data_IF_013585572628
#
_entry.id   IF_013585572628
#
_cell.length_a   1.000
_cell.length_b   1.000
_cell.length_c   1.000
_cell.angle_alpha   90.00
_cell.angle_beta   90.00
_cell.angle_gamma   90.00
#
_symmetry.space_group_name_H-M   'P 1'
#
loop_
_entity.id
_entity.type
_entity.pdbx_description
1 polymer ?
#
# COMPACT_ATOMS: atom_id res chain seq x y z
N UNK A 1 -10.20 -7.58 -11.94
CA UNK A 1 -8.69 -7.80 -12.39
C UNK A 1 -8.75 -8.18 -13.33
N UNK A 2 -7.41 -7.86 -13.98
CA UNK A 2 -6.69 -8.20 -15.56
C UNK A 2 -5.99 -9.83 -15.66
N UNK A 3 -6.86 -9.80 -16.76
CA UNK A 3 -5.70 -11.25 -17.33
C UNK A 3 -4.44 -11.63 -17.47
N UNK A 4 -4.10 -12.66 -17.86
CA UNK A 4 -2.50 -13.12 -17.93
C UNK A 4 -2.39 -12.12 -19.38
N UNK A 5 -3.07 -12.42 -20.37
CA UNK A 5 -2.49 -12.00 -21.14
C UNK A 5 -2.69 -10.62 -21.49
N UNK A 6 -3.15 -9.61 -20.51
CA UNK A 6 -3.28 -8.46 -20.48
C UNK A 6 -1.94 -8.25 -19.76
N UNK A 7 -1.39 -8.59 -18.32
CA UNK A 7 -0.22 -8.64 -17.76
C UNK A 7 1.00 -9.38 -18.78
N UNK A 8 0.79 -9.66 -19.47
CA UNK A 8 2.00 -10.10 -20.37
C UNK A 8 2.56 -8.73 -21.55
N UNK A 9 1.49 -7.81 -21.86
CA UNK A 9 1.52 -6.69 -22.42
C UNK A 9 2.11 -5.45 -21.66
N UNK A 10 2.60 -5.46 -20.58
CA UNK A 10 3.02 -4.63 -19.53
C UNK A 10 4.78 -5.41 -19.62
N UNK A 11 5.04 -4.24 -20.20
CA UNK A 11 7.20 -4.50 -20.93
C UNK A 11 6.95 -2.73 -20.54
N UNK A 12 8.35 -2.91 -19.58
CA UNK A 12 9.34 -1.25 -19.50
C UNK A 12 10.58 -1.85 -20.88
N UNK A 13 11.29 -1.12 -21.56
CA UNK A 13 12.18 -1.03 -22.11
C UNK A 13 12.99 0.05 -22.09
N UNK A 14 14.45 -0.54 -21.49
CA UNK A 14 15.55 0.05 -21.56
C UNK A 14 16.83 -0.46 -21.83
N UNK A 15 17.76 0.61 -22.40
CA UNK A 15 18.87 0.62 -22.89
C UNK A 15 18.56 -0.76 -23.40
N UNK A 16 17.55 -1.07 -24.83
CA UNK A 16 17.38 -1.76 -25.90
C UNK A 16 17.09 -3.21 -25.21
N UNK A 17 16.98 -3.03 -23.85
CA UNK A 17 16.44 -4.36 -23.18
C UNK A 17 14.77 -4.12 -22.89
N UNK A 18 14.32 -5.43 -23.17
CA UNK A 18 12.95 -4.99 -22.87
C UNK A 18 12.82 -5.99 -21.65
N UNK A 19 12.06 -5.83 -20.59
CA UNK A 19 11.62 -6.06 -19.32
C UNK A 19 10.22 -6.55 -18.92
N UNK A 20 10.22 -7.88 -18.47
CA UNK A 20 8.42 -8.04 -18.37
C UNK A 20 8.13 -7.50 -17.05
N UNK A 21 6.55 -7.29 -16.59
CA UNK A 21 6.39 -7.46 -15.57
C UNK A 21 5.82 -8.66 -14.90
N UNK A 22 5.31 -9.39 -15.74
CA UNK A 22 5.38 -11.40 -15.09
C UNK A 22 6.66 -11.79 -14.58
N UNK A 23 7.64 -10.88 -15.36
CA UNK A 23 9.55 -11.75 -14.91
C UNK A 23 9.86 -11.22 -13.33
N UNK A 24 9.10 -9.97 -13.08
CA UNK A 24 9.81 -8.53 -12.58
C UNK A 24 9.23 -9.52 -10.67
N UNK A 25 10.26 -8.55 -9.56
CA UNK A 25 10.14 -9.28 -8.30
C UNK A 25 8.78 -8.10 -7.79
N UNK A 26 7.97 -6.95 -8.51
CA UNK A 26 6.56 -6.62 -8.24
C UNK A 26 5.81 -7.62 -8.73
N UNK A 27 5.74 -8.50 -9.17
CA UNK A 27 4.86 -9.52 -9.88
C UNK A 27 4.78 -10.86 -8.45
N UNK A 28 6.19 -10.80 -8.27
CA UNK A 28 6.47 -11.81 -7.12
C UNK A 28 5.90 -11.67 -6.01
N UNK A 29 5.75 -10.20 -5.56
CA UNK A 29 5.22 -9.72 -4.60
C UNK A 29 3.72 -9.39 -4.60
N UNK A 30 3.25 -9.70 -6.02
CA UNK A 30 1.69 -9.50 -5.77
C UNK A 30 1.34 -11.08 -5.75
N UNK A 31 1.89 -11.87 -6.01
CA UNK A 31 1.53 -13.33 -6.34
C UNK A 31 1.71 -14.13 -4.71
N UNK A 32 2.80 -13.34 -4.00
CA UNK A 32 2.74 -13.47 -2.72
C UNK A 32 1.90 -13.12 -1.85
N UNK A 33 1.14 -11.92 -1.94
CA UNK A 33 0.25 -10.94 -1.40
C UNK A 33 -0.99 -12.02 -1.77
N UNK A 34 -0.86 -12.10 -2.39
CA UNK A 34 -2.57 -12.82 -3.09
C UNK A 34 -2.43 -13.75 -2.48
N UNK A 35 -1.30 -15.26 -2.75
CA UNK A 35 -1.21 -16.36 -2.09
C UNK A 35 -1.46 -16.50 -0.33
N UNK A 36 -0.89 -15.45 0.44
CA UNK A 36 -0.67 -15.42 1.24
C UNK A 36 -2.09 -15.09 2.23
N UNK A 37 -2.86 -14.18 1.53
CA UNK A 37 -4.47 -13.83 1.73
C UNK A 37 -5.32 -14.83 1.69
N UNK A 38 -4.79 -15.51 0.50
CA UNK A 38 -5.87 -16.84 0.50
C UNK A 38 -5.70 -18.54 1.64
N UNK A 39 -4.61 -18.22 1.64
CA UNK A 39 -4.00 -19.19 2.85
C UNK A 39 -3.72 -19.33 4.27
N UNK A 40 -3.65 -17.87 4.64
CA UNK A 40 -3.49 -17.59 6.21
C UNK A 40 -4.44 -17.79 6.96
N UNK A 41 -4.60 -18.73 7.79
CA UNK A 41 -5.17 -19.13 9.14
C UNK A 41 -3.98 -17.83 9.81
N UNK A 42 -3.33 -17.14 9.76
CA UNK A 42 -2.82 -16.10 11.08
C UNK A 42 -3.15 -14.21 10.24
N UNK A 43 -3.88 -14.38 9.20
CA UNK A 43 -4.08 -13.22 8.55
C UNK A 43 -6.02 -13.20 9.67
N UNK A 44 -5.61 -11.60 10.66
CA UNK A 44 -6.46 -11.51 11.71
C UNK A 44 -8.01 -11.84 10.99
N UNK A 45 -8.74 -12.53 11.41
CA UNK A 45 -10.27 -12.81 11.60
C UNK A 45 -11.12 -11.78 10.42
N UNK A 46 -10.65 -10.63 10.18
CA UNK A 46 -11.63 -9.48 9.57
C UNK A 46 -11.08 -9.61 8.10
N UNK A 47 -9.99 -10.32 7.44
CA UNK A 47 -9.99 -10.55 6.10
C UNK A 47 -10.68 -11.64 5.52
N UNK A 48 -10.75 -12.58 6.12
CA UNK A 48 -11.83 -13.78 5.84
C UNK A 48 -13.31 -13.61 5.63
N UNK A 49 -13.30 -12.74 6.72
CA UNK A 49 -14.85 -11.81 6.98
C UNK A 49 -15.06 -10.82 5.84
N UNK A 50 -14.45 -9.93 5.41
CA UNK A 50 -14.25 -8.90 3.94
C UNK A 50 -14.29 -9.74 2.75
N UNK A 51 -13.28 -10.71 2.81
CA UNK A 51 -13.67 -11.94 1.47
C UNK A 51 -15.00 -12.77 1.41
N UNK A 52 -15.46 -13.05 2.44
CA UNK A 52 -16.85 -13.37 2.92
C UNK A 52 -18.05 -12.86 2.72
N UNK A 53 -18.42 -11.64 3.26
CA UNK A 53 -19.24 -10.46 3.73
C UNK A 53 -19.72 -9.79 2.50
N UNK A 54 -18.16 -9.27 1.52
CA UNK A 54 -18.03 -8.23 1.00
C UNK A 54 -17.08 -8.21 -0.18
N UNK A 55 -17.41 -9.40 -1.04
CA UNK A 55 -16.36 -10.24 -1.77
C UNK A 55 -16.01 -9.21 -2.94
N UNK A 56 -16.78 -8.18 -3.35
CA UNK A 56 -16.80 -6.83 -4.26
C UNK A 56 -15.57 -6.14 -3.87
N UNK A 57 -15.95 -5.46 -2.39
CA UNK A 57 -14.72 -4.86 -1.55
C UNK A 57 -13.34 -5.29 -1.96
N UNK A 58 -13.35 -6.90 -1.51
CA UNK A 58 -12.24 -7.62 -1.60
C UNK A 58 -11.35 -7.59 -2.84
N UNK A 59 -12.30 -7.46 -4.01
CA UNK A 59 -11.74 -7.84 -5.46
C UNK A 59 -11.41 -6.18 -5.84
N UNK A 60 -11.78 -5.05 -5.49
CA UNK A 60 -11.55 -3.91 -5.76
C UNK A 60 -10.10 -3.90 -4.85
N UNK A 61 -10.13 -4.18 -4.20
CA UNK A 61 -8.83 -4.21 -3.06
C UNK A 61 -7.76 -4.68 -3.68
N UNK A 62 -7.60 -5.83 -3.84
CA UNK A 62 -6.65 -6.88 -4.91
C UNK A 62 -6.40 -6.30 -6.46
N UNK A 63 -7.31 -5.99 -6.90
CA UNK A 63 -7.11 -5.10 -8.12
C UNK A 63 -6.21 -3.27 -7.97
N UNK A 64 -6.33 -2.68 -7.10
CA UNK A 64 -5.70 -2.03 -6.54
C UNK A 64 -4.25 -1.84 -6.10
N UNK A 65 -3.99 -3.27 -5.92
CA UNK A 65 -3.07 -3.73 -4.86
C UNK A 65 -1.83 -4.24 -6.23
N UNK A 66 -2.80 -5.10 -7.19
CA UNK A 66 -2.31 -5.32 -8.67
C UNK A 66 -1.96 -4.04 -9.18
N UNK A 67 -2.71 -3.37 -8.84
CA UNK A 67 -2.40 -1.81 -9.97
C UNK A 67 -1.10 -0.69 -9.38
N UNK A 68 -0.57 -1.32 -8.28
CA UNK A 68 -0.19 -0.62 -7.36
C UNK A 68 1.44 -1.00 -7.58
N UNK A 69 1.56 -2.34 -7.83
CA UNK A 69 2.73 -3.60 -8.24
C UNK A 69 2.99 -3.19 -9.53
N UNK A 70 1.99 -2.84 -10.68
CA UNK A 70 2.12 -2.43 -12.28
C UNK A 70 3.01 -0.87 -12.17
N UNK A 71 2.41 -0.22 -11.49
CA UNK A 71 2.55 1.41 -11.07
C UNK A 71 4.66 1.46 -10.74
N UNK A 72 4.42 0.92 -9.82
CA UNK A 72 6.30 0.57 -9.19
C UNK A 72 7.12 -0.33 -10.24
N UNK A 73 6.63 -1.02 -11.20
CA UNK A 73 7.36 -1.69 -11.96
C UNK A 73 7.77 -0.67 -13.06
N UNK A 74 6.67 -0.08 -13.96
CA UNK A 74 6.23 0.77 -14.96
C UNK A 74 7.68 2.27 -14.30
N UNK A 75 7.10 2.72 -13.04
CA UNK A 75 7.72 3.94 -12.76
C UNK A 75 9.31 3.79 -12.05
N UNK A 76 9.50 2.95 -12.32
CA UNK A 76 11.11 1.97 -11.93
C UNK A 76 11.63 2.35 -10.46
N UNK A 77 10.47 2.12 -9.37
CA UNK A 77 10.59 2.81 -7.95
C UNK A 77 11.34 1.81 -7.30
N UNK A 78 12.16 2.13 -5.86
CA UNK A 78 12.84 1.11 -5.42
C UNK A 78 11.88 0.12 -4.57
N UNK A 79 12.70 -0.26 -4.21
CA UNK A 79 11.71 -1.66 -3.39
C UNK A 79 11.30 -0.81 -1.80
N UNK A 80 12.20 0.27 -1.58
CA UNK A 80 11.03 0.72 -0.36
C UNK A 80 10.45 1.83 -1.04
N UNK A 81 10.53 2.66 -1.62
CA UNK A 81 9.30 3.20 -2.23
C UNK A 81 8.04 2.18 -2.71
N UNK A 82 7.78 1.19 -3.65
CA UNK A 82 7.18 0.09 -4.21
C UNK A 82 6.79 -0.46 -2.56
N UNK A 83 7.21 -0.51 -1.78
CA UNK A 83 6.24 -1.00 -0.27
C UNK A 83 5.78 -0.31 0.27
N UNK A 84 6.25 1.39 -0.08
CA UNK A 84 5.46 2.50 0.75
C UNK A 84 4.10 2.07 -0.14
N UNK A 85 4.21 2.36 -1.80
CA UNK A 85 3.09 2.94 -2.32
C UNK A 85 2.06 1.34 -2.04
N UNK A 86 2.41 0.02 -2.04
CA UNK A 86 1.80 -1.17 -2.32
C UNK A 86 1.07 -1.27 -0.71
N UNK A 87 1.49 -0.98 0.51
CA UNK A 87 1.44 -0.43 1.66
C UNK A 87 0.12 0.20 1.92
N UNK A 88 0.76 1.51 1.42
CA UNK A 88 -0.62 2.35 1.45
C UNK A 88 -1.71 2.14 0.40
N UNK A 89 -1.54 1.73 -0.64
CA UNK A 89 -2.68 1.17 -1.13
C UNK A 89 -3.92 0.01 -0.82
N UNK A 90 -2.94 -0.71 -0.21
CA UNK A 90 -3.49 -2.27 0.67
C UNK A 90 -4.69 -1.21 1.97
N UNK A 91 -3.78 -0.21 2.39
CA UNK A 91 -4.24 0.54 3.89
C UNK A 91 -5.34 0.71 3.24
N UNK A 92 -5.50 1.80 2.01
CA UNK A 92 -6.42 2.37 1.83
C UNK A 92 -7.76 1.73 1.36
N UNK A 93 -7.79 0.46 1.29
CA UNK A 93 -8.79 -0.07 1.03
C UNK A 93 -9.86 -0.78 1.55
N UNK A 94 -9.43 -0.31 2.79
CA UNK A 94 -10.19 -0.81 4.28
C UNK A 94 -10.66 0.63 5.10
N UNK A 95 -10.50 1.68 4.51
CA UNK A 95 -11.07 3.12 4.67
C UNK A 95 -12.19 3.23 4.08
N UNK A 96 -13.46 2.49 4.64
CA UNK A 96 -15.12 3.02 3.97
C UNK A 96 -15.22 4.38 3.30
N UNK A 97 -16.27 4.19 2.74
CA UNK A 97 -16.41 5.77 1.89
C UNK A 97 -16.66 6.93 2.66
N UNK A 98 -17.22 6.67 4.17
CA UNK A 98 -17.33 7.87 5.35
C UNK A 98 -15.62 7.89 5.81
N UNK A 99 -15.06 8.56 5.47
CA UNK A 99 -13.08 8.71 6.06
C UNK A 99 -13.22 9.05 7.45
N UNK A 100 -14.99 9.74 8.10
CA UNK A 100 -14.84 10.17 9.06
C UNK A 100 -14.73 8.74 10.22
N UNK A 101 -15.69 8.23 9.58
CA UNK A 101 -16.06 6.70 10.44
C UNK A 101 -14.87 5.51 10.23
N UNK A 102 -14.21 6.09 9.26
CA UNK A 102 -13.18 5.16 8.91
C UNK A 102 -11.43 5.28 9.59
N UNK A 103 -11.61 6.88 9.74
CA UNK A 103 -10.36 7.07 10.65
C UNK A 103 -11.04 6.72 11.82
N UNK A 104 -12.39 6.89 12.33
CA UNK A 104 -12.53 6.33 13.52
C UNK A 104 -12.40 5.15 13.67
N UNK A 105 -12.54 4.22 12.71
CA UNK A 105 -12.56 2.87 13.38
C UNK A 105 -10.47 2.15 13.28
N UNK A 106 -9.67 3.14 12.40
CA UNK A 106 -8.74 3.12 12.48
C UNK A 106 -7.80 3.93 13.70
N UNK A 107 -8.77 4.82 14.08
CA UNK A 107 -8.15 5.33 15.52
C UNK A 107 -8.81 4.63 16.57
N UNK A 108 -9.90 3.90 16.62
CA UNK A 108 -10.35 2.94 17.49
C UNK A 108 -9.54 1.29 17.30
N UNK A 109 -8.81 1.13 15.98
CA UNK A 109 -8.17 -0.17 15.93
C UNK A 109 -6.82 0.39 16.61
N UNK A 110 -6.30 1.82 16.45
CA UNK A 110 -5.34 2.22 17.07
C UNK A 110 -5.27 2.04 18.26
N UNK A 111 -6.37 2.88 18.93
CA UNK A 111 -6.61 2.80 20.41
C UNK A 111 -7.12 1.85 21.03
N UNK A 112 -7.50 1.02 20.73
CA UNK A 112 -8.47 -0.33 21.76
C UNK A 112 -6.97 -0.98 21.35
N UNK A 113 -6.33 -1.06 20.41
CA UNK A 113 -4.91 -1.91 20.54
C UNK A 113 -3.70 -1.34 20.94
N UNK A 114 -4.16 0.22 21.36
CA UNK A 114 -3.10 0.88 22.08
C UNK A 114 -3.53 1.32 23.42
N UNK A 115 -3.47 0.42 24.46
CA UNK A 115 -3.05 0.49 25.93
C UNK A 115 -1.96 0.51 26.19
N UNK A 116 -1.42 0.53 24.77
CA UNK A 116 0.78 1.29 24.86
C UNK A 116 0.98 2.02 24.22
N UNK A 117 0.77 3.89 24.85
CA UNK A 117 1.55 4.64 24.51
C UNK A 117 2.44 4.70 22.87
N UNK A 118 2.12 4.51 22.09
CA UNK A 118 2.91 5.01 20.59
C UNK A 118 2.15 4.97 19.38
N UNK A 119 1.42 6.18 19.03
CA UNK A 119 0.67 5.58 17.70
C UNK A 119 1.17 5.59 16.71
N UNK A 120 2.52 5.19 16.35
CA UNK A 120 3.11 4.46 15.78
C UNK A 120 3.05 2.81 15.80
N UNK A 121 2.49 1.99 16.94
CA UNK A 121 2.37 0.54 17.20
C UNK A 121 1.84 -0.37 16.12
N UNK A 122 0.04 0.26 16.14
CA UNK A 122 -0.73 0.04 15.21
C UNK A 122 -0.32 0.15 13.92
N UNK A 123 0.30 0.69 13.01
CA UNK A 123 0.72 0.88 11.71
C UNK A 123 2.19 -0.14 12.22
N UNK A 124 3.19 -0.28 12.76
CA UNK A 124 4.32 -1.27 13.37
C UNK A 124 3.33 -3.03 13.28
N UNK A 125 2.07 -3.45 14.09
CA UNK A 125 1.44 -4.72 13.84
C UNK A 125 0.54 -4.66 12.69
N UNK A 126 0.10 -3.43 11.76
CA UNK A 126 -0.47 -3.70 10.76
C UNK A 126 1.01 -4.06 9.55
N UNK A 127 1.94 -3.26 9.61
CA UNK A 127 2.89 -3.33 9.49
C UNK A 127 3.51 -5.28 9.67
N UNK A 128 3.35 -5.27 10.45
CA UNK A 128 3.55 -6.85 11.34
C UNK A 128 3.36 -7.97 10.31
N UNK A 129 1.84 -8.00 9.89
CA UNK A 129 1.46 -8.83 9.75
C UNK A 129 1.52 -8.71 7.94
N UNK A 130 1.89 -7.38 7.87
CA UNK A 130 2.20 -6.88 6.07
C UNK A 130 3.92 -7.45 5.85
N UNK A 131 4.68 -7.31 7.07
CA UNK A 131 5.82 -8.31 7.09
C UNK A 131 6.21 -9.31 7.47
N UNK A 132 4.50 -9.86 7.84
CA UNK A 132 4.90 -11.07 7.89
C UNK A 132 4.60 -11.68 6.69
N UNK A 133 4.21 -11.50 5.64
CA UNK A 133 3.93 -11.74 4.32
C UNK A 133 5.32 -11.67 2.96
N UNK A 134 5.94 -9.90 3.90
CA UNK A 134 6.77 -8.99 3.06
C UNK A 134 7.67 -8.93 3.39
N UNK A 135 8.43 -9.30 4.72
CA UNK A 135 9.68 -9.77 5.55
C UNK A 135 10.56 -10.83 4.84
N UNK A 136 10.09 -11.61 4.20
CA UNK A 136 10.88 -12.47 3.62
C UNK A 136 11.26 -12.08 2.32
N UNK A 137 10.68 -10.81 1.97
CA UNK A 137 11.29 -10.36 0.36
C UNK A 137 11.48 -8.75 0.54
N UNK A 138 11.14 -7.68 1.77
CA UNK A 138 11.49 -6.42 1.39
C UNK A 138 13.10 -6.26 3.00
N UNK A 139 13.78 -5.36 2.60
CA UNK A 139 14.56 -4.71 3.09
C UNK A 139 13.98 -4.17 4.50
N UNK A 140 15.11 -3.60 5.35
CA UNK A 140 14.42 -3.14 6.50
C UNK A 140 13.69 -2.01 6.99
N UNK A 141 12.18 -2.16 6.89
CA UNK A 141 11.47 -1.01 6.80
C UNK A 141 11.84 0.36 7.72
N UNK A 142 12.29 1.47 7.19
CA UNK A 142 12.85 2.57 7.84
C UNK A 142 11.45 3.30 8.18
N UNK A 143 11.62 3.97 9.50
CA UNK A 143 10.66 4.61 10.24
C UNK A 143 10.01 5.83 9.26
N UNK A 144 11.19 6.78 8.31
CA UNK A 144 10.75 7.42 7.49
C UNK A 144 9.93 7.01 6.45
N UNK A 145 9.39 5.39 6.13
CA UNK A 145 9.20 4.60 5.06
C UNK A 145 7.19 5.01 5.26
N UNK A 146 7.44 4.46 6.89
CA UNK A 146 6.47 4.62 7.24
C UNK A 146 5.57 5.66 8.21
N UNK A 147 6.44 6.88 8.28
CA UNK A 147 5.44 8.50 8.38
C UNK A 147 5.13 8.76 6.43
N UNK A 148 5.71 8.37 5.54
CA UNK A 148 5.63 8.50 4.33
C UNK A 148 3.85 7.54 4.13
N UNK A 149 3.82 6.59 4.33
CA UNK A 149 2.40 5.71 4.50
C UNK A 149 1.59 6.11 4.80
N UNK A 150 1.56 6.55 6.35
CA UNK A 150 0.71 7.57 7.07
C UNK A 150 0.32 9.04 6.52
N UNK A 151 1.02 9.44 5.89
CA UNK A 151 1.22 10.87 5.54
C UNK A 151 0.43 10.76 3.63
N UNK A 152 0.36 9.57 3.02
CA UNK A 152 -0.20 9.21 2.22
C UNK A 152 -1.63 8.92 2.49
N UNK A 153 -1.69 8.15 3.29
CA UNK A 153 -3.34 7.82 3.56
C UNK A 153 -4.17 8.91 4.04
N UNK A 154 -3.24 9.67 4.83
CA UNK A 154 -4.02 10.99 5.28
C UNK A 154 -4.21 11.89 4.24
N UNK A 155 -3.56 11.91 2.69
CA UNK A 155 -3.57 13.06 2.13
C UNK A 155 -4.63 12.75 0.69
N UNK A 156 -4.92 10.97 0.43
CA UNK A 156 -5.08 10.62 -0.21
C UNK A 156 -6.47 10.93 -1.34
N UNK A 157 -7.20 11.57 -0.11
CA UNK A 157 -8.62 12.39 -0.39
C UNK A 157 -8.90 13.98 -0.64
N UNK A 158 -7.40 14.41 0.06
CA UNK A 158 -7.31 15.06 0.87
C UNK A 158 -7.17 16.55 -0.23
N UNK A 159 -7.94 17.80 -0.15
CA UNK A 159 -8.22 18.87 -1.23
C UNK A 159 -7.04 19.38 -1.00
N UNK A 160 -6.77 20.22 -2.39
CA UNK A 160 -5.42 20.60 -2.98
C UNK A 160 -4.82 21.63 -1.83
N UNK A 161 -5.40 22.29 -1.04
CA UNK A 161 -5.36 23.15 0.23
C UNK A 161 -4.30 22.18 1.33
N UNK A 162 -5.22 21.27 1.85
CA UNK A 162 -4.67 20.48 2.86
C UNK A 162 -3.34 19.90 2.38
N UNK A 163 -3.38 19.38 0.95
CA UNK A 163 -1.86 18.86 0.51
C UNK A 163 -0.87 19.89 0.92
N UNK A 164 -1.26 21.03 0.07
CA UNK A 164 0.07 22.18 0.30
C UNK A 164 0.64 22.45 1.45
N UNK A 165 -0.32 22.80 2.70
CA UNK A 165 -0.35 22.95 3.85
C UNK A 165 0.99 21.81 4.27
N UNK A 166 0.54 20.58 4.49
CA UNK A 166 1.26 19.38 4.69
C UNK A 166 2.59 19.55 4.06
N UNK A 167 2.70 19.68 2.83
CA UNK A 167 3.74 19.92 1.95
C UNK A 167 4.39 20.91 2.62
N UNK A 168 3.97 22.10 2.88
CA UNK A 168 4.84 23.06 3.55
C UNK A 168 5.82 22.69 4.66
N UNK A 169 5.30 22.34 5.32
CA UNK A 169 5.67 22.08 6.68
C UNK A 169 7.14 20.75 6.33
N UNK A 170 7.22 20.07 5.69
CA UNK A 170 8.39 19.29 5.09
C UNK A 170 9.62 20.10 4.72
N UNK A 171 10.77 19.10 5.28
CA UNK A 171 12.35 19.05 4.21
C UNK A 171 11.70 18.73 3.09
N UNK A 172 13.06 19.75 2.11
CA UNK A 172 12.67 19.36 0.71
C UNK A 172 12.64 18.23 -0.05
N UNK A 173 13.81 17.18 0.55
CA UNK A 173 13.79 15.83 0.14
C UNK A 173 11.90 15.09 0.68
N UNK A 174 11.96 15.18 1.97
CA UNK A 174 10.62 14.50 2.09
C UNK A 174 9.35 15.19 1.48
N UNK A 175 9.89 15.98 1.43
CA UNK A 175 8.57 16.98 0.29
C UNK A 175 8.94 16.34 -1.15
N UNK A 176 9.83 16.34 -2.03
CA UNK A 176 9.85 16.13 -2.88
C UNK A 176 9.08 14.22 -3.15
N UNK A 177 9.67 13.69 -2.29
CA UNK A 177 9.24 11.83 -2.34
C UNK A 177 8.12 11.67 -1.91
N UNK A 178 7.30 12.88 -1.22
CA UNK A 178 5.84 13.14 -0.65
C UNK A 178 4.89 13.28 -2.21
N UNK A 179 5.53 14.14 -2.02
CA UNK A 179 4.83 14.67 -3.64
C UNK A 179 4.45 13.57 -4.46
N UNK A 180 5.80 12.82 -5.16
CA UNK A 180 5.84 12.01 -6.21
C UNK A 180 5.13 10.89 -5.90
N UNK A 181 5.29 10.17 -4.67
CA UNK A 181 4.61 8.97 -4.15
C UNK A 181 2.51 9.05 -3.81
N UNK A 182 2.47 10.51 -3.34
CA UNK A 182 1.03 10.86 -3.47
C UNK A 182 0.75 10.96 -5.03
N UNK A 183 0.63 11.86 -5.50
CA UNK A 183 0.54 11.61 -7.31
C UNK A 183 0.56 10.02 -7.66
N UNK A 184 1.26 9.08 -7.49
CA UNK A 184 0.72 7.64 -8.27
C UNK A 184 -0.06 7.47 -6.91
N UNK A 185 0.13 7.55 -6.04
CA UNK A 185 -1.38 6.54 -4.70
C UNK A 185 -2.53 7.39 -4.91
N UNK A 186 -2.24 8.59 -5.82
CA UNK A 186 -3.89 9.24 -5.85
C UNK A 186 -4.46 8.70 -7.76
N UNK A 187 -3.35 8.27 -8.42
CA UNK A 187 -3.94 7.46 -9.54
C UNK A 187 -4.00 6.09 -9.43
N UNK A 188 -3.99 5.53 -8.44
CA UNK A 188 -4.55 4.27 -8.39
C UNK A 188 -5.95 4.60 -7.48
#
# INVERSE_FOLDING_TARGET
MKTNDELKKIQLTKQEKTYSYLNSHHYNWFKAIDLNLLDSDGFTNYFLRIKKNEPEVFETLQENVLDATITGFLNELSEADSFVLLTATWANGFIPEEAASAMQDFDRYLTNYTIQKDPLLGINQMNADFNQVLMQHFPKVRRQDLRLIYRLLLLKEASAGEVSEELSSLNEPTRERTEAMLSLFQSI
#
